data_IF_774131992618
#
_entry.id   IF_774131992618
#
_cell.length_a   1.000
_cell.length_b   1.000
_cell.length_c   1.000
_cell.angle_alpha   90.00
_cell.angle_beta   90.00
_cell.angle_gamma   90.00
#
_symmetry.space_group_name_H-M   'P 1'
#
loop_
_entity.id
_entity.type
_entity.pdbx_description
1 polymer ?
#
# COMPACT_ATOMS: atom_id res chain seq x y z
N UNK A 1 -6.02 23.02 -7.11
CA UNK A 1 -5.52 22.96 -6.97
C UNK A 1 -4.36 21.93 -6.82
N UNK A 2 -2.72 22.02 -7.25
CA UNK A 2 -2.04 21.13 -7.63
C UNK A 2 -1.58 20.58 -6.32
N UNK A 3 -2.10 18.90 -6.41
CA UNK A 3 -1.64 18.00 -5.07
C UNK A 3 -0.03 18.04 -4.74
N UNK A 4 0.07 18.67 -3.63
CA UNK A 4 1.30 18.60 -2.57
C UNK A 4 1.74 17.50 -2.61
N UNK A 5 3.11 16.91 -3.37
CA UNK A 5 3.79 15.87 -3.26
C UNK A 5 5.06 15.63 -2.57
N UNK A 6 5.18 15.54 -1.59
CA UNK A 6 6.45 15.15 -1.21
C UNK A 6 7.42 14.23 -1.05
N UNK A 7 8.53 14.03 -1.26
CA UNK A 7 9.29 12.29 -1.84
C UNK A 7 9.85 12.14 -0.04
N UNK A 8 9.29 11.03 0.19
CA UNK A 8 9.64 9.93 1.32
C UNK A 8 10.57 9.35 1.01
N UNK A 9 11.43 9.32 1.83
CA UNK A 9 12.70 7.83 2.45
C UNK A 9 12.55 6.81 2.68
N UNK A 10 12.76 6.12 2.30
CA UNK A 10 12.50 4.44 2.83
C UNK A 10 13.60 3.49 2.31
N UNK A 11 14.74 3.38 3.29
CA UNK A 11 15.87 3.06 2.67
C UNK A 11 16.47 3.16 1.84
N UNK A 12 16.70 2.69 0.51
CA UNK A 12 17.63 3.70 -0.80
C UNK A 12 16.33 4.03 -1.63
N UNK A 13 15.16 3.95 -1.19
CA UNK A 13 14.03 4.41 -2.04
C UNK A 13 13.64 5.61 -1.97
N UNK A 14 13.18 6.48 -2.77
CA UNK A 14 12.47 7.74 -2.61
C UNK A 14 10.87 7.38 -3.17
N UNK A 15 10.04 7.68 -2.70
CA UNK A 15 8.45 7.03 -2.32
C UNK A 15 8.07 8.30 -2.85
N UNK A 16 7.17 8.36 -3.73
CA UNK A 16 5.96 10.21 -3.91
C UNK A 16 4.61 10.34 -3.31
N UNK A 17 4.71 11.05 -1.97
CA UNK A 17 3.38 11.02 -1.29
C UNK A 17 2.69 12.19 -1.66
N UNK A 18 1.28 11.64 -2.73
CA UNK A 18 0.24 13.37 -2.64
C UNK A 18 -0.30 13.45 -1.58
N UNK A 19 -0.91 14.60 -1.54
CA UNK A 19 -2.08 14.61 -0.67
C UNK A 19 -1.75 14.55 1.00
N UNK A 20 -0.39 14.85 1.03
CA UNK A 20 0.38 14.41 2.36
C UNK A 20 -0.31 14.60 3.71
N UNK A 21 -1.46 15.68 3.80
CA UNK A 21 -2.10 16.30 4.68
C UNK A 21 -3.89 15.61 4.52
N UNK A 22 -3.59 14.77 4.12
CA UNK A 22 -5.26 14.16 3.44
C UNK A 22 -5.55 13.76 5.27
N UNK A 23 -6.47 14.10 5.81
CA UNK A 23 -7.21 13.38 6.82
C UNK A 23 -7.73 11.91 6.84
N UNK A 24 -7.31 10.66 7.07
CA UNK A 24 -7.80 9.55 6.91
C UNK A 24 -8.65 8.97 8.09
N UNK A 25 -8.46 9.35 9.85
CA UNK A 25 -9.05 9.15 10.77
C UNK A 25 -9.69 10.59 11.59
N UNK A 26 -10.80 11.20 10.64
CA UNK A 26 -11.28 12.17 11.14
C UNK A 26 -11.35 12.59 12.75
N UNK A 27 -11.60 11.73 13.87
CA UNK A 27 -11.56 11.84 15.07
C UNK A 27 -10.21 11.80 15.48
N UNK A 28 -9.26 11.52 15.31
CA UNK A 28 -7.92 11.52 15.87
C UNK A 28 -7.10 12.35 15.21
N UNK A 29 -7.77 13.23 13.68
CA UNK A 29 -6.56 13.93 13.19
C UNK A 29 -6.06 12.99 12.58
N UNK A 30 -5.69 11.78 11.96
CA UNK A 30 -4.35 11.24 11.66
C UNK A 30 -4.33 11.29 9.93
N UNK A 31 -3.22 11.93 9.58
CA UNK A 31 -3.53 12.20 8.20
C UNK A 31 -2.59 10.78 7.46
N UNK A 32 -2.80 11.29 5.30
CA UNK A 32 -2.03 9.90 5.03
C UNK A 32 -0.35 10.41 5.30
N UNK A 33 -0.07 11.11 6.06
CA UNK A 33 1.70 11.09 6.22
C UNK A 33 1.94 10.38 7.49
N UNK A 34 0.95 10.42 8.47
CA UNK A 34 0.56 9.48 9.66
C UNK A 34 0.78 7.84 9.19
N UNK A 35 -0.05 7.53 8.78
CA UNK A 35 -0.01 6.19 8.15
C UNK A 35 1.38 5.72 7.02
N UNK A 36 1.67 6.56 6.47
CA UNK A 36 3.45 6.19 5.58
C UNK A 36 4.21 6.21 6.52
N UNK A 37 4.12 6.77 7.53
CA UNK A 37 5.48 7.04 8.84
C UNK A 37 5.10 5.85 9.60
N UNK A 38 3.56 5.29 10.08
CA UNK A 38 3.50 4.27 10.75
C UNK A 38 4.37 2.91 9.95
N UNK A 39 3.86 2.62 8.90
CA UNK A 39 4.29 1.49 8.07
C UNK A 39 5.90 1.69 7.80
N UNK A 40 6.38 2.70 7.38
CA UNK A 40 7.38 2.87 7.34
C UNK A 40 8.59 1.82 8.55
N UNK A 41 8.15 2.99 10.07
CA UNK A 41 8.70 2.39 11.46
C UNK A 41 8.52 0.95 11.39
N UNK A 42 7.41 0.47 11.01
CA UNK A 42 7.30 -0.83 11.50
C UNK A 42 7.50 -1.84 10.27
N UNK A 43 8.44 -1.40 8.87
CA UNK A 43 8.52 -2.21 8.01
C UNK A 43 9.58 -2.90 8.54
N UNK A 44 10.68 -2.50 9.09
CA UNK A 44 11.71 -3.94 9.51
C UNK A 44 11.22 -4.77 10.37
N UNK A 45 9.92 -4.64 11.49
CA UNK A 45 9.63 -5.77 11.88
C UNK A 45 8.65 -6.81 11.43
N UNK A 46 7.66 -5.91 10.63
CA UNK A 46 6.60 -6.15 10.11
C UNK A 46 7.00 -6.93 8.64
N UNK A 47 8.15 -7.16 8.14
CA UNK A 47 8.50 -7.09 6.82
C UNK A 47 8.52 -8.61 6.62
N UNK A 48 9.51 -9.54 7.62
CA UNK A 48 9.85 -10.85 6.90
C UNK A 48 8.43 -11.61 7.37
N UNK A 49 7.17 -11.09 8.07
CA UNK A 49 5.63 -11.71 8.10
C UNK A 49 4.97 -12.05 6.73
N UNK A 50 5.39 -10.51 5.60
CA UNK A 50 4.48 -10.25 4.81
C UNK A 50 5.30 -10.59 3.65
N UNK A 51 6.86 -10.71 3.46
CA UNK A 51 7.69 -11.52 2.90
C UNK A 51 7.18 -12.43 1.78
N UNK A 52 7.50 -12.52 0.79
CA UNK A 52 7.25 -13.39 -0.17
C UNK A 52 5.43 -14.01 -0.29
N UNK A 53 5.34 -13.34 0.29
CA UNK A 53 3.09 -12.93 0.39
C UNK A 53 2.26 -12.38 -0.56
N UNK A 54 1.56 -12.74 -1.50
CA UNK A 54 0.25 -12.17 -2.55
C UNK A 54 -0.49 -11.16 -1.01
N UNK A 55 -0.56 -9.94 -1.47
CA UNK A 55 -0.98 -8.69 -0.96
C UNK A 55 -2.32 -8.87 -1.34
N UNK A 56 -3.52 -8.62 -0.46
CA UNK A 56 -5.03 -7.49 -1.25
C UNK A 56 -4.56 -6.58 -0.50
N UNK A 57 -5.39 -5.53 -0.98
CA UNK A 57 -5.54 -4.05 -0.56
C UNK A 57 -6.46 -3.61 -0.42
N UNK A 58 -6.65 -3.26 0.82
CA UNK A 58 -8.01 -2.26 1.59
C UNK A 58 -7.66 -1.02 1.10
N UNK A 59 -7.98 -0.59 0.52
CA UNK A 59 -8.13 1.23 0.27
C UNK A 59 -9.49 2.01 0.98
N UNK A 60 -9.27 2.98 1.27
CA UNK A 60 -9.79 4.25 1.94
C UNK A 60 -9.16 5.49 1.08
N UNK A 61 -9.32 5.55 0.13
CA UNK A 61 -8.38 7.02 -0.66
C UNK A 61 -8.77 8.19 -0.50
N UNK A 62 -10.21 8.25 0.25
CA UNK A 62 -11.03 9.87 0.92
C UNK A 62 -10.77 9.33 2.69
N UNK A 63 -10.46 8.33 3.32
CA UNK A 63 -10.36 8.10 4.45
C UNK A 63 -11.74 6.70 5.28
N UNK A 64 -11.15 6.77 6.53
CA UNK A 64 -11.81 5.69 6.84
C UNK A 64 -13.81 6.03 6.88
N UNK A 65 -14.34 7.17 6.55
CA UNK A 65 -15.47 7.29 6.63
C UNK A 65 -15.83 7.50 4.90
N UNK A 66 -14.90 7.05 3.99
CA UNK A 66 -15.50 7.23 2.78
C UNK A 66 -15.30 5.79 2.27
N UNK A 67 -15.65 5.92 1.18
CA UNK A 67 -15.67 4.52 -0.20
C UNK A 67 -14.29 3.86 0.22
N UNK A 68 -14.63 2.67 0.95
CA UNK A 68 -13.43 1.68 0.73
C UNK A 68 -14.05 0.43 -0.25
N UNK A 69 -12.61 -0.15 -0.79
CA UNK A 69 -12.68 -1.35 -1.97
C UNK A 69 -11.98 -2.12 -1.59
N UNK A 70 -11.51 -2.87 -2.22
CA UNK A 70 -10.70 -4.09 -1.86
C UNK A 70 -10.21 -4.17 -3.29
N UNK A 71 -8.52 -4.40 -3.47
CA UNK A 71 -7.70 -4.04 -4.86
C UNK A 71 -6.75 -5.53 -4.97
N UNK A 72 -6.93 -6.54 -5.61
CA UNK A 72 -6.30 -7.60 -5.75
C UNK A 72 -5.51 -7.15 -6.76
N UNK A 73 -5.82 -6.89 -8.06
CA UNK A 73 -4.66 -6.52 -8.90
C UNK A 73 -3.91 -5.21 -9.05
N UNK A 74 -2.53 -5.86 -9.06
CA UNK A 74 -2.21 -4.53 -8.92
C UNK A 74 -2.14 -3.76 -9.78
N UNK A 75 -2.10 -2.02 -9.56
CA UNK A 75 -2.02 -1.15 -10.54
C UNK A 75 -0.73 -0.98 -11.67
N UNK A 76 -1.34 -0.87 -12.87
CA UNK A 76 0.28 -0.62 -13.84
C UNK A 76 1.00 0.05 -14.10
N UNK A 77 0.71 1.27 -13.06
CA UNK A 77 1.38 2.50 -12.77
C UNK A 77 2.28 1.88 -11.29
N UNK A 78 2.04 1.23 -10.83
CA UNK A 78 3.23 0.39 -9.48
C UNK A 78 4.49 0.90 -10.20
N UNK A 79 5.86 1.07 -8.87
CA UNK A 79 6.72 1.54 -9.85
C UNK A 79 7.06 0.08 -10.39
N UNK A 80 8.57 -0.22 -11.01
CA UNK A 80 8.92 -1.64 -11.35
C UNK A 80 9.35 -2.21 -9.98
N UNK A 81 9.90 -1.69 -8.97
CA UNK A 81 10.15 -2.32 -8.14
C UNK A 81 9.46 -2.80 -7.07
N UNK A 82 8.05 -2.38 -7.27
CA UNK A 82 6.71 -3.42 -6.56
C UNK A 82 7.03 -4.98 -7.22
N UNK A 83 7.40 -5.77 -7.08
CA UNK A 83 7.34 -7.27 -7.62
C UNK A 83 5.63 -7.57 -7.34
N UNK A 84 5.45 -8.37 -8.50
CA UNK A 84 4.24 -8.83 -8.70
C UNK A 84 4.14 -10.13 -8.98
N UNK A 85 3.38 -10.75 -8.56
CA UNK A 85 2.86 -12.53 -8.90
C UNK A 85 1.60 -12.70 -9.80
N UNK A 86 1.60 -13.13 -11.20
CA UNK A 86 0.31 -13.47 -11.85
C UNK A 86 -0.35 -14.87 -10.93
N UNK A 87 -1.44 -14.81 -10.82
CA UNK A 87 -2.19 -15.60 -10.28
C UNK A 87 -3.26 -16.32 -11.05
N UNK A 88 -3.70 -17.36 -11.19
CA UNK A 88 -4.97 -18.05 -12.27
C UNK A 88 -6.21 -18.25 -11.47
N UNK A 89 -7.55 -17.57 -12.10
CA UNK A 89 -8.46 -17.37 -11.15
C UNK A 89 -9.07 -18.69 -11.52
N UNK A 90 -10.14 -18.79 -10.54
CA UNK A 90 -10.91 -19.95 -10.79
C UNK A 90 -12.31 -19.55 -11.82
N UNK A 91 -12.12 -20.38 -12.76
CA UNK A 91 -12.99 -19.50 -13.89
C UNK A 91 -12.28 -19.04 -15.28
N UNK A 92 -11.52 -18.98 -14.97
CA UNK A 92 -10.32 -18.41 -16.26
C UNK A 92 -9.72 -16.94 -15.93
N UNK A 93 -8.41 -16.51 -16.57
CA UNK A 93 -7.84 -15.44 -16.72
C UNK A 93 -6.75 -14.82 -15.33
N UNK A 94 -6.43 -14.17 -15.30
CA UNK A 94 -5.33 -14.09 -14.17
C UNK A 94 -5.81 -12.50 -12.95
N UNK A 95 -4.74 -12.53 -12.59
CA UNK A 95 -4.34 -10.93 -11.21
C UNK A 95 -3.20 -11.14 -11.38
N UNK A 96 -2.33 -10.11 -11.54
CA UNK A 96 -1.61 -9.92 -10.83
C UNK A 96 -1.21 -8.65 -9.56
N UNK A 97 -1.08 -10.19 -8.83
CA UNK A 97 -1.30 -9.72 -7.11
C UNK A 97 0.33 -8.78 -6.73
N UNK A 98 0.18 -7.94 -5.86
CA UNK A 98 1.52 -7.45 -5.29
C UNK A 98 1.92 -8.29 -4.43
N UNK A 99 3.71 -8.76 -4.13
CA UNK A 99 4.44 -9.29 -3.76
C UNK A 99 4.98 -8.60 -2.15
N UNK A 100 4.60 -8.91 -1.41
CA UNK A 100 5.15 -8.58 -0.18
C UNK A 100 6.58 -8.22 0.45
N UNK A 101 6.84 -7.13 0.72
CA UNK A 101 8.27 -6.81 1.16
C UNK A 101 8.13 -5.76 1.75
N UNK A 102 9.29 -5.54 2.95
CA UNK A 102 9.01 -4.01 3.91
C UNK A 102 9.04 -2.77 3.38
N UNK A 103 10.18 -2.51 2.47
CA UNK A 103 9.53 -1.00 1.81
C UNK A 103 8.20 -1.35 0.97
N UNK A 104 7.81 -2.32 0.47
CA UNK A 104 6.25 -2.33 -0.18
C UNK A 104 5.25 -1.42 0.93
N UNK A 105 5.25 -1.58 2.05
CA UNK A 105 3.98 -1.36 3.36
C UNK A 105 4.07 0.08 3.26
N UNK A 106 4.64 0.97 3.22
CA UNK A 106 5.11 1.58 2.85
C UNK A 106 4.65 2.55 1.51
N UNK A 107 4.86 1.90 0.90
CA UNK A 107 4.27 2.61 -0.32
C UNK A 107 2.44 2.33 -0.72
N UNK A 108 2.63 1.11 -0.18
CA UNK A 108 1.14 0.94 -0.49
C UNK A 108 -0.31 1.70 -0.01
N UNK A 109 0.87 2.80 1.43
CA UNK A 109 -0.03 3.44 2.06
C UNK A 109 0.14 5.19 1.12
N UNK A 110 0.78 5.28 0.26
CA UNK A 110 0.14 5.99 -0.85
C UNK A 110 -0.63 5.97 -1.61
N UNK A 111 -1.04 4.70 -1.81
CA UNK A 111 -2.14 4.10 -2.79
C UNK A 111 -3.03 4.67 -1.31
N UNK A 112 -3.62 5.06 -0.43
CA UNK A 112 -4.61 5.01 0.56
C UNK A 112 -4.68 3.49 1.05
N UNK A 113 -3.88 2.64 0.63
CA UNK A 113 -4.10 1.14 1.42
C UNK A 113 -3.98 1.37 2.95
N UNK A 114 -5.02 1.08 3.92
CA UNK A 114 -5.23 0.96 4.99
C UNK A 114 -4.56 -0.29 5.70
N UNK A 115 -5.52 -1.33 5.13
CA UNK A 115 -4.81 -2.52 5.77
C UNK A 115 -4.62 -3.35 4.68
N UNK A 116 -3.70 -4.47 4.64
CA UNK A 116 -2.91 -4.95 4.14
C UNK A 116 -3.63 -6.90 4.18
N UNK A 117 -3.88 -7.58 3.44
CA UNK A 117 -4.35 -8.68 3.32
C UNK A 117 -3.52 -9.37 2.83
N UNK A 118 -2.98 -10.70 3.47
CA UNK A 118 -1.69 -11.26 3.00
C UNK A 118 -2.23 -12.85 2.69
N UNK A 119 -2.08 -13.67 1.53
CA UNK A 119 -1.66 -14.99 1.58
C UNK A 119 -1.34 -15.77 2.85
N UNK A 120 -1.38 -17.06 2.64
CA UNK A 120 -1.50 -17.93 3.77
C UNK A 120 -0.14 -18.79 3.31
N UNK A 121 -0.30 -18.69 1.85
CA UNK A 121 1.08 -19.63 1.05
C UNK A 121 2.27 -18.32 0.40
N UNK A 122 3.37 -18.68 0.35
CA UNK A 122 4.69 -18.36 -0.54
C UNK A 122 4.34 -19.00 -1.52
#
# INVERSE_FOLDING_TARGET
MASKKVMMKVGRRSIGLSNPDKVLWPKEGLTKTDLFEYYRDIAPAMGPYVADRLLTMERFPDGITGKMFFQKDASKHFPDWIERQTVGKRGGGTVDHVVGAGPVLPYLATQGTITVHMSLNT
#
